data_IF_433375561929
#
_entry.id   IF_433375561929
#
_cell.length_a   1.000
_cell.length_b   1.000
_cell.length_c   1.000
_cell.angle_alpha   90.00
_cell.angle_beta   90.00
_cell.angle_gamma   90.00
#
_symmetry.space_group_name_H-M   'P 1'
#
loop_
_entity.id
_entity.type
_entity.pdbx_description
1 polymer ?
#
# COMPACT_ATOMS: atom_id res chain seq x y z
N UNK A 1 6.01 15.12 -11.47
CA UNK A 1 4.80 14.21 -11.81
C UNK A 1 5.70 13.06 -11.08
N UNK A 2 4.34 12.41 -10.27
CA UNK A 2 4.97 11.00 -9.60
C UNK A 2 4.47 10.14 -10.63
N UNK A 3 5.28 9.74 -11.36
CA UNK A 3 4.56 8.55 -12.30
C UNK A 3 4.33 7.12 -11.20
N UNK A 4 3.67 6.59 -11.24
CA UNK A 4 3.20 5.56 -9.84
C UNK A 4 3.32 4.00 -11.45
N UNK A 5 4.50 3.50 -11.53
CA UNK A 5 4.22 1.97 -12.06
C UNK A 5 3.57 1.44 -11.29
N UNK A 6 2.16 0.47 -11.48
CA UNK A 6 1.76 -0.48 -10.64
C UNK A 6 2.80 -1.70 -11.02
N UNK A 7 3.22 -3.02 -9.55
CA UNK A 7 3.34 -3.84 -9.53
C UNK A 7 2.17 -4.74 -9.16
N UNK A 8 0.88 -4.31 -9.27
CA UNK A 8 0.34 -5.42 -9.40
C UNK A 8 -0.11 -7.09 -9.62
N UNK A 9 0.00 -7.83 -9.34
CA UNK A 9 -0.21 -9.20 -9.26
C UNK A 9 -2.11 -9.58 -9.14
N UNK A 10 -2.45 -10.34 -9.47
CA UNK A 10 -4.02 -10.49 -9.69
C UNK A 10 -4.24 -12.02 -9.82
N UNK A 11 -4.78 -13.01 -9.36
CA UNK A 11 -5.22 -14.41 -8.84
C UNK A 11 -6.51 -14.45 -9.01
N UNK A 12 -7.37 -15.19 -10.20
CA UNK A 12 -8.99 -15.08 -10.51
C UNK A 12 -9.22 -16.58 -10.74
N UNK A 13 -10.15 -16.90 -9.75
CA UNK A 13 -11.46 -18.35 -10.19
C UNK A 13 -12.51 -17.96 -10.35
N UNK A 14 -12.82 -18.59 -11.11
CA UNK A 14 -14.67 -18.66 -11.55
C UNK A 14 -14.96 -20.51 -11.43
N UNK A 15 -15.83 -20.31 -10.14
CA UNK A 15 -16.70 -21.25 -9.88
C UNK A 15 -17.27 -21.95 -10.93
N UNK A 16 -17.42 -23.40 -10.83
CA UNK A 16 -18.18 -24.46 -11.64
C UNK A 16 -19.56 -24.97 -11.03
N UNK A 17 -20.24 -25.58 -12.07
CA UNK A 17 -21.47 -26.07 -12.26
C UNK A 17 -22.59 -25.21 -11.47
N UNK A 18 -23.36 -25.21 -9.88
CA UNK A 18 -24.33 -24.77 -9.52
C UNK A 18 -23.72 -23.54 -8.91
N UNK A 19 -22.42 -23.39 -9.10
CA UNK A 19 -21.78 -21.89 -8.87
C UNK A 19 -20.51 -21.49 -10.16
N UNK A 20 -21.51 -21.88 -10.95
CA UNK A 20 -21.29 -21.01 -12.14
C UNK A 20 -20.89 -19.22 -12.17
N UNK A 21 -20.89 -18.44 -12.75
CA UNK A 21 -20.52 -16.90 -12.27
C UNK A 21 -20.23 -16.18 -11.07
N UNK A 22 -20.04 -17.49 -9.96
CA UNK A 22 -18.93 -16.94 -8.85
C UNK A 22 -17.66 -16.70 -9.48
N UNK A 23 -16.96 -15.77 -9.26
CA UNK A 23 -15.82 -15.46 -9.22
C UNK A 23 -15.45 -14.95 -7.62
N UNK A 24 -13.77 -15.59 -7.49
CA UNK A 24 -13.02 -15.58 -6.54
C UNK A 24 -11.89 -14.66 -6.81
N UNK A 25 -11.17 -13.67 -6.46
CA UNK A 25 -9.93 -13.27 -6.93
C UNK A 25 -9.40 -12.47 -5.33
N UNK A 26 -8.02 -12.37 -5.65
CA UNK A 26 -6.99 -12.36 -4.84
C UNK A 26 -5.58 -11.36 -5.40
N UNK A 27 -5.62 -9.91 -4.87
CA UNK A 27 -4.49 -9.75 -5.66
C UNK A 27 -3.79 -8.94 -4.56
N UNK A 28 -2.34 -8.23 -4.95
CA UNK A 28 -1.07 -7.68 -4.18
C UNK A 28 -0.48 -7.00 -4.68
N UNK A 29 -0.09 -5.83 -4.40
CA UNK A 29 0.75 -5.21 -5.16
C UNK A 29 2.37 -5.66 -4.40
N UNK A 30 3.03 -5.65 -5.01
CA UNK A 30 4.74 -5.79 -5.15
C UNK A 30 5.07 -4.99 -3.83
N UNK A 31 4.37 -3.40 -4.22
CA UNK A 31 4.47 -2.17 -3.97
C UNK A 31 4.42 -2.31 -2.09
N UNK A 32 3.28 -2.68 -1.96
CA UNK A 32 2.46 -2.39 -0.41
C UNK A 32 2.34 -3.95 -0.06
N UNK A 33 2.34 -4.33 1.23
CA UNK A 33 1.76 -5.27 2.16
C UNK A 33 0.97 -5.76 2.60
N UNK A 34 -0.22 -5.41 1.14
CA UNK A 34 -1.53 -5.48 1.39
C UNK A 34 -2.36 -6.64 0.31
N UNK A 35 -2.68 -7.60 0.92
CA UNK A 35 -3.70 -8.46 0.52
C UNK A 35 -5.04 -8.07 -0.02
N UNK A 36 -5.45 -8.11 -0.78
CA UNK A 36 -7.01 -7.85 -1.09
C UNK A 36 -7.49 -9.34 -1.72
N UNK A 37 -8.80 -9.33 -0.86
CA UNK A 37 -9.59 -11.02 -1.34
C UNK A 37 -10.88 -9.79 -1.88
N UNK A 38 -11.51 -10.69 -2.47
CA UNK A 38 -12.74 -10.78 -2.62
C UNK A 38 -13.82 -11.99 -3.41
N UNK A 39 -15.33 -12.04 -3.26
CA UNK A 39 -15.83 -13.22 -3.74
C UNK A 39 -16.85 -12.98 -3.98
N UNK A 40 -17.51 -12.65 -5.13
CA UNK A 40 -19.20 -12.06 -5.66
C UNK A 40 -19.25 -13.03 -6.93
N UNK A 41 -20.70 -12.55 -6.96
CA UNK A 41 -21.20 -13.34 -8.31
C UNK A 41 -21.24 -12.36 -9.45
N UNK A 42 -20.89 -12.57 -10.60
CA UNK A 42 -20.35 -11.40 -11.58
C UNK A 42 -21.84 -11.90 -12.51
N UNK A 43 -22.43 -10.43 -13.91
CA UNK A 43 -22.91 -11.18 -14.82
C UNK A 43 -22.02 -11.37 -15.68
N UNK A 44 -22.69 -11.80 -16.96
CA UNK A 44 -22.43 -12.19 -18.09
C UNK A 44 -21.38 -11.65 -18.74
N UNK A 45 -21.35 -10.31 -18.80
CA UNK A 45 -20.57 -9.70 -19.03
C UNK A 45 -19.42 -9.12 -18.33
N UNK A 46 -19.45 -9.64 -17.00
CA UNK A 46 -17.85 -9.85 -16.02
C UNK A 46 -17.93 -8.13 -15.85
N UNK A 47 -19.00 -7.25 -15.58
CA UNK A 47 -18.27 -5.68 -15.36
C UNK A 47 -18.03 -5.65 -13.96
N UNK A 48 -18.07 -6.68 -13.09
CA UNK A 48 -17.84 -6.68 -12.54
C UNK A 48 -16.39 -6.85 -11.24
N UNK A 49 -15.88 -7.83 -12.65
CA UNK A 49 -14.35 -8.43 -12.52
C UNK A 49 -13.59 -7.21 -13.71
N UNK A 50 -14.21 -6.65 -14.31
CA UNK A 50 -13.67 -5.41 -15.29
C UNK A 50 -13.39 -4.51 -14.77
N UNK A 51 -14.42 -3.98 -13.92
CA UNK A 51 -14.17 -2.87 -12.96
C UNK A 51 -13.32 -2.69 -11.57
N UNK A 52 -13.07 -4.03 -11.19
CA UNK A 52 -11.79 -4.37 -10.06
C UNK A 52 -10.60 -4.23 -11.03
N UNK A 53 -10.51 -4.80 -12.19
CA UNK A 53 -9.32 -4.82 -13.29
C UNK A 53 -8.59 -3.07 -13.04
N UNK A 54 -9.72 -2.47 -13.47
CA UNK A 54 -9.46 -0.55 -14.29
C UNK A 54 -8.87 -0.01 -12.45
N UNK A 55 -9.55 -0.33 -11.74
CA UNK A 55 -9.17 0.30 -10.08
C UNK A 55 -7.83 -0.20 -9.80
N UNK A 56 -7.61 -1.32 -9.59
CA UNK A 56 -6.48 -2.29 -9.76
C UNK A 56 -5.18 -2.23 -10.16
N UNK A 57 -5.11 -1.82 -11.62
CA UNK A 57 -4.86 -2.18 -12.91
C UNK A 57 -3.25 -2.96 -12.36
N UNK A 58 -4.11 -4.63 -12.58
CA UNK A 58 -2.90 -5.47 -12.66
C UNK A 58 -2.04 -5.34 -14.06
N UNK A 59 -0.50 -5.67 -13.74
CA UNK A 59 0.12 -5.91 -14.64
C UNK A 59 0.00 -7.47 -15.21
N UNK A 60 0.06 -8.45 -13.66
CA UNK A 60 -0.10 -9.77 -14.32
C UNK A 60 -1.71 -10.13 -13.72
N UNK A 61 -2.10 -11.10 -14.29
CA UNK A 61 -3.37 -11.63 -14.46
C UNK A 61 -2.90 -13.47 -14.26
N UNK A 62 -3.36 -13.92 -13.22
CA UNK A 62 -3.06 -15.40 -12.76
C UNK A 62 -4.18 -16.24 -13.07
N UNK A 63 -4.62 -17.32 -13.55
CA UNK A 63 -5.67 -18.25 -13.72
C UNK A 63 -5.33 -19.53 -13.87
N UNK A 64 -6.29 -20.51 -13.46
CA UNK A 64 -6.01 -21.87 -13.85
C UNK A 64 -6.06 -22.08 -15.04
N UNK A 65 -4.84 -23.34 -14.92
CA UNK A 65 -5.11 -24.25 -17.00
C UNK A 65 -6.24 -24.72 -17.23
N UNK A 66 -6.98 -24.73 -16.40
CA UNK A 66 -8.48 -25.91 -16.42
C UNK A 66 -9.60 -24.73 -17.45
N UNK A 67 -8.85 -23.25 -16.78
CA UNK A 67 -10.24 -22.28 -17.53
C UNK A 67 -9.48 -22.32 -18.81
N UNK A 68 -9.74 -22.63 -20.15
CA UNK A 68 -9.09 -22.28 -21.40
C UNK A 68 -9.18 -20.38 -21.54
N UNK A 69 -8.18 -20.20 -22.26
CA UNK A 69 -8.07 -18.37 -22.82
C UNK A 69 -9.83 -18.53 -23.46
N UNK A 70 -9.97 -19.44 -24.14
CA UNK A 70 -11.47 -19.35 -24.67
C UNK A 70 -12.55 -19.22 -24.02
N UNK A 71 -12.42 -18.85 -22.53
CA UNK A 71 -13.85 -19.32 -21.68
C UNK A 71 -14.21 -17.86 -22.10
N UNK A 72 -15.50 -17.79 -21.72
CA UNK A 72 -16.40 -16.18 -22.48
C UNK A 72 -15.69 -15.53 -20.99
N UNK A 73 -15.40 -15.53 -20.04
CA UNK A 73 -14.49 -14.81 -19.06
C UNK A 73 -13.34 -14.26 -19.59
N UNK A 74 -11.95 -15.18 -19.83
CA UNK A 74 -11.16 -15.26 -20.21
C UNK A 74 -10.89 -14.32 -21.37
N UNK A 75 -11.55 -14.40 -22.72
CA UNK A 75 -11.91 -13.80 -23.90
C UNK A 75 -12.61 -12.16 -23.55
N UNK A 76 -13.22 -12.18 -22.89
CA UNK A 76 -14.09 -10.81 -22.82
C UNK A 76 -12.41 -9.86 -22.06
N UNK A 77 -11.96 -10.09 -20.68
CA UNK A 77 -10.91 -9.59 -20.47
C UNK A 77 -9.94 -9.15 -21.13
N UNK A 78 -9.54 -10.66 -21.92
CA UNK A 78 -8.46 -10.24 -23.15
C UNK A 78 -8.29 -9.56 -24.01
N UNK A 79 -9.72 -9.18 -24.52
CA UNK A 79 -10.48 -8.15 -25.45
C UNK A 79 -10.17 -6.88 -24.80
N UNK A 80 -10.66 -6.66 -23.89
CA UNK A 80 -10.67 -5.56 -22.83
C UNK A 80 -9.54 -5.14 -22.20
N UNK A 81 -8.76 -5.47 -21.97
CA UNK A 81 -7.04 -5.26 -21.46
C UNK A 81 -6.32 -6.02 -22.15
N UNK A 82 -5.54 -5.48 -23.23
CA UNK A 82 -4.48 -5.84 -24.08
C UNK A 82 -3.19 -5.31 -23.28
N UNK A 83 -3.10 -4.70 -22.36
CA UNK A 83 -1.72 -4.49 -22.23
C UNK A 83 -1.76 -5.47 -20.78
N UNK A 84 -2.31 -6.25 -20.19
CA UNK A 84 -2.20 -7.06 -18.98
C UNK A 84 -1.59 -8.61 -19.80
N UNK A 85 -0.70 -8.94 -18.95
CA UNK A 85 0.28 -9.96 -19.24
C UNK A 85 -1.07 -11.45 -18.21
N UNK A 86 -1.93 -11.82 -19.14
CA UNK A 86 -2.60 -13.39 -18.50
C UNK A 86 -2.05 -14.42 -18.53
N UNK A 87 -1.56 -15.17 -17.71
CA UNK A 87 -0.52 -16.22 -17.63
C UNK A 87 -1.41 -17.69 -16.73
N UNK A 88 -1.61 -18.70 -17.80
CA UNK A 88 -2.12 -19.62 -16.56
C UNK A 88 -1.14 -20.40 -16.11
N UNK A 89 -1.89 -20.57 -15.09
CA UNK A 89 -1.01 -21.09 -13.20
C UNK A 89 -1.74 -23.01 -13.59
N UNK A 90 -0.94 -23.66 -12.83
CA UNK A 90 -1.15 -25.34 -12.72
C UNK A 90 -2.53 -25.57 -11.63
N UNK A 91 -3.38 -26.16 -12.02
CA UNK A 91 -4.59 -25.91 -10.73
C UNK A 91 -4.38 -26.43 -9.53
N UNK A 92 -3.38 -27.40 -9.43
CA UNK A 92 -2.84 -28.06 -8.10
C UNK A 92 -2.55 -26.77 -6.60
N UNK A 93 -2.69 -25.22 -7.32
CA UNK A 93 -2.00 -24.42 -6.37
C UNK A 93 -2.68 -23.78 -6.11
N UNK A 94 -4.38 -24.15 -6.86
CA UNK A 94 -5.86 -22.97 -6.46
C UNK A 94 -6.04 -24.19 -5.48
N UNK A 95 -5.50 -23.79 -3.99
CA UNK A 95 -6.18 -25.05 -2.91
C UNK A 95 -6.81 -23.86 -1.79
N UNK A 96 -7.94 -24.11 -1.37
CA UNK A 96 -8.68 -23.04 -0.36
C UNK A 96 -8.08 -23.59 1.26
N UNK A 97 -8.00 -24.53 1.35
CA UNK A 97 -7.11 -25.03 2.98
C UNK A 97 -5.41 -24.33 3.08
N UNK A 98 -4.42 -24.23 1.95
CA UNK A 98 -3.37 -23.87 1.77
C UNK A 98 -3.53 -22.32 1.56
N UNK A 99 -4.38 -21.66 1.12
CA UNK A 99 -4.83 -20.40 0.91
C UNK A 99 -5.17 -19.89 2.22
N UNK A 100 -6.11 -20.47 3.27
CA UNK A 100 -6.25 -20.03 4.71
C UNK A 100 -5.32 -19.86 5.28
N UNK A 101 -4.66 -21.28 5.27
CA UNK A 101 -3.07 -21.74 6.59
C UNK A 101 -1.71 -20.54 5.87
N UNK A 102 -2.06 -19.53 4.19
CA UNK A 102 -1.26 -18.56 4.25
C UNK A 102 -2.01 -17.29 4.93
N UNK A 103 -3.29 -16.77 4.85
CA UNK A 103 -3.74 -16.12 5.52
C UNK A 103 -3.23 -15.80 6.81
N UNK A 104 -3.38 -17.62 7.74
CA UNK A 104 -3.47 -17.21 9.25
C UNK A 104 -1.97 -17.25 9.13
N UNK A 105 -0.76 -17.64 8.66
CA UNK A 105 0.75 -17.59 8.67
C UNK A 105 1.05 -15.76 8.43
N UNK A 106 0.25 -15.19 7.40
CA UNK A 106 0.61 -14.06 6.93
C UNK A 106 0.00 -12.82 7.38
N UNK A 107 -1.14 -12.82 8.47
CA UNK A 107 -1.95 -11.76 9.21
C UNK A 107 -1.28 -11.15 9.78
N UNK A 108 -1.12 -9.90 9.76
CA UNK A 108 -0.77 -8.92 11.43
C UNK A 108 -1.89 -8.86 12.56
N UNK A 109 -3.06 -8.96 11.60
CA UNK A 109 -4.18 -8.47 12.78
C UNK A 109 -4.82 -9.72 13.34
N UNK A 110 -5.80 -9.38 14.37
CA UNK A 110 -6.69 -10.68 15.29
C UNK A 110 -7.59 -11.23 14.10
N UNK A 111 -6.89 -12.59 13.34
CA UNK A 111 -7.35 -13.14 12.75
C UNK A 111 -8.78 -13.70 12.93
N UNK A 112 -9.41 -13.50 13.73
CA UNK A 112 -10.79 -13.61 14.36
C UNK A 112 -11.77 -12.82 13.36
N UNK A 113 -11.84 -11.98 13.32
CA UNK A 113 -12.43 -10.97 12.80
C UNK A 113 -12.46 -11.57 11.27
N UNK A 114 -11.31 -11.70 10.69
CA UNK A 114 -11.23 -12.50 9.54
C UNK A 114 -11.45 -13.63 8.90
N UNK A 115 -11.72 -14.69 9.75
CA UNK A 115 -12.35 -15.63 9.84
C UNK A 115 -13.69 -15.82 9.54
N UNK A 116 -14.66 -14.79 10.40
CA UNK A 116 -15.88 -14.57 10.13
C UNK A 116 -16.77 -13.83 8.82
N UNK A 117 -15.59 -13.30 8.31
CA UNK A 117 -15.86 -12.77 6.94
C UNK A 117 -15.37 -13.66 5.35
N UNK A 118 -14.54 -14.53 5.88
CA UNK A 118 -14.01 -15.24 5.14
C UNK A 118 -14.64 -17.15 5.44
N UNK A 119 -15.15 -17.11 6.14
CA UNK A 119 -16.53 -18.49 6.26
C UNK A 119 -17.35 -18.07 4.81
N UNK A 120 -17.17 -19.56 4.18
CA UNK A 120 -17.57 -20.40 2.64
C UNK A 120 -17.02 -19.42 1.44
N UNK A 121 -16.39 -18.77 1.92
CA UNK A 121 -15.42 -18.19 0.69
C UNK A 121 -14.36 -18.74 -0.40
N UNK A 122 -14.37 -19.86 -0.29
CA UNK A 122 -13.68 -20.76 -1.07
C UNK A 122 -13.06 -20.35 -2.31
N UNK A 123 -13.43 -19.52 -3.04
CA UNK A 123 -12.85 -19.26 -3.97
C UNK A 123 -11.88 -17.81 -4.24
N UNK A 124 -12.32 -17.32 -3.11
CA UNK A 124 -11.28 -16.30 -3.16
C UNK A 124 -9.73 -16.70 -2.38
N UNK A 125 -10.32 -17.30 -1.41
CA UNK A 125 -9.09 -18.37 -0.61
C UNK A 125 -7.94 -19.23 -1.63
N UNK A 126 -9.00 -19.87 -2.84
CA UNK A 126 -8.01 -20.98 -3.49
C UNK A 126 -7.24 -19.92 -4.74
N UNK A 127 -7.91 -18.49 -5.09
CA UNK A 127 -7.20 -17.53 -5.41
C UNK A 127 -5.87 -17.23 -4.80
N UNK A 128 -6.35 -16.97 -3.68
CA UNK A 128 -4.75 -16.25 -2.68
C UNK A 128 -4.10 -17.61 -2.58
N UNK A 129 -4.43 -18.93 -2.82
CA UNK A 129 -3.13 -19.75 -2.52
C UNK A 129 -2.49 -19.63 -3.53
N UNK A 130 -2.80 -19.46 -5.22
CA UNK A 130 -2.50 -19.79 -6.41
C UNK A 130 -1.57 -18.27 -6.37
N UNK A 131 -1.99 -17.26 -5.76
CA UNK A 131 -1.58 -15.89 -6.03
C UNK A 131 0.22 -16.02 -4.84
N UNK A 132 0.31 -16.47 -4.09
CA UNK A 132 1.47 -16.54 -2.78
C UNK A 132 2.00 -17.65 -3.71
N UNK A 133 1.85 -18.66 -4.08
CA UNK A 133 2.63 -19.68 -4.72
C UNK A 133 3.39 -19.62 -6.02
N UNK A 134 2.38 -18.32 -6.92
CA UNK A 134 2.86 -17.68 -8.08
C UNK A 134 3.98 -16.93 -7.43
N UNK A 135 4.11 -15.71 -6.82
CA UNK A 135 4.62 -15.10 -5.95
C UNK A 135 6.17 -15.69 -5.91
N UNK A 136 6.43 -16.79 -4.65
CA UNK A 136 7.08 -17.60 -4.65
C UNK A 136 8.02 -18.36 -5.32
N UNK A 137 7.37 -18.65 -6.51
CA UNK A 137 8.08 -19.70 -7.26
C UNK A 137 8.79 -18.75 -8.76
N UNK A 138 7.83 -17.94 -9.27
CA UNK A 138 8.08 -17.38 -10.21
C UNK A 138 8.96 -15.63 -9.75
N UNK A 139 8.60 -15.22 -8.83
CA UNK A 139 9.10 -13.79 -8.50
C UNK A 139 10.37 -13.96 -7.57
N UNK A 140 10.11 -15.59 -7.24
CA UNK A 140 11.27 -15.43 -5.76
C UNK A 140 11.02 -14.38 -4.78
N UNK A 141 9.81 -14.40 -4.16
CA UNK A 141 9.60 -13.23 -3.36
C UNK A 141 9.12 -14.00 -2.27
N UNK A 142 9.33 -14.39 -1.22
CA UNK A 142 8.61 -14.55 0.16
C UNK A 142 8.46 -13.32 1.04
N UNK A 143 7.33 -13.51 2.01
CA UNK A 143 7.11 -12.27 3.17
C UNK A 143 7.19 -12.99 4.45
N UNK A 144 7.52 -12.08 5.33
CA UNK A 144 7.64 -12.88 6.85
C UNK A 144 6.25 -12.76 7.61
N UNK A 145 6.44 -13.13 8.44
CA UNK A 145 5.02 -14.13 9.41
C UNK A 145 4.19 -13.23 9.74
N UNK A 146 3.19 -12.88 10.15
CA UNK A 146 2.13 -11.85 10.51
C UNK A 146 2.70 -10.12 10.13
N UNK A 147 2.80 -9.84 9.34
CA UNK A 147 3.30 -9.11 7.97
C UNK A 147 2.55 -8.03 7.51
N UNK A 148 1.45 -8.80 6.63
CA UNK A 148 0.45 -8.42 5.87
C UNK A 148 -0.58 -7.63 6.19
N UNK A 149 -1.09 -6.99 5.72
CA UNK A 149 -2.92 -6.98 6.06
C UNK A 149 -3.70 -7.12 5.06
N UNK A 150 -4.32 -7.89 5.56
CA UNK A 150 -5.72 -8.85 4.94
C UNK A 150 -6.96 -7.66 4.81
N UNK A 151 -7.05 -8.02 3.57
CA UNK A 151 -8.22 -7.02 3.67
C UNK A 151 -9.48 -7.67 2.59
N UNK A 152 -10.69 -8.04 3.27
CA UNK A 152 -11.59 -9.18 2.41
C UNK A 152 -12.79 -7.23 2.06
N UNK A 153 -12.65 -7.36 0.80
CA UNK A 153 -14.14 -6.83 -0.09
C UNK A 153 -15.31 -7.39 -0.20
N UNK A 154 -16.14 -7.51 0.26
CA UNK A 154 -17.85 -7.88 -0.15
C UNK A 154 -18.12 -7.14 -1.14
N UNK A 155 -18.58 -7.52 -2.02
CA UNK A 155 -19.39 -6.91 -3.18
C UNK A 155 -20.71 -6.40 -2.59
N UNK A 156 -20.42 -5.02 -2.54
CA UNK A 156 -21.58 -4.26 -1.70
C UNK A 156 -20.86 -2.41 -2.27
N UNK A 157 -22.00 -1.78 -2.97
CA UNK A 157 -22.31 -0.24 -2.91
C UNK A 157 -21.23 0.88 -3.44
N UNK A 158 -20.18 0.45 -4.18
CA UNK A 158 -19.83 1.98 -4.74
C UNK A 158 -20.21 2.06 -6.04
N UNK A 159 -20.20 3.64 -6.28
CA UNK A 159 -20.31 3.91 -7.17
C UNK A 159 -19.44 3.68 -8.10
N UNK A 160 -18.95 2.33 -8.80
CA UNK A 160 -17.53 2.73 -10.00
C UNK A 160 -17.96 3.35 -11.15
N UNK A 161 -17.75 4.27 -11.08
CA UNK A 161 -17.92 5.07 -12.43
C UNK A 161 -17.12 4.43 -13.49
N UNK A 162 -17.79 3.78 -15.10
CA UNK A 162 -17.68 3.07 -16.17
C UNK A 162 -16.44 3.49 -16.73
N UNK A 163 -15.63 3.11 -17.42
CA UNK A 163 -14.29 3.40 -17.90
C UNK A 163 -14.38 4.03 -19.14
N UNK A 164 -15.38 4.26 -19.92
CA UNK A 164 -15.91 5.17 -20.95
C UNK A 164 -16.73 6.44 -20.54
N UNK A 165 -17.46 6.48 -19.02
CA UNK A 165 -17.68 7.85 -18.23
C UNK A 165 -16.16 8.71 -17.73
N UNK A 166 -15.73 7.62 -17.22
CA UNK A 166 -13.93 8.10 -16.74
C UNK A 166 -13.17 8.16 -17.60
N UNK A 167 -13.27 8.08 -18.96
CA UNK A 167 -12.26 8.91 -19.96
C UNK A 167 -12.89 10.32 -20.34
N UNK A 168 -14.61 10.11 -20.58
CA UNK A 168 -15.41 11.39 -21.15
C UNK A 168 -15.21 12.72 -20.33
N UNK A 169 -14.93 12.54 -18.62
CA UNK A 169 -15.25 12.82 -17.32
C UNK A 169 -13.63 13.81 -17.51
N UNK A 170 -12.86 13.23 -18.08
CA UNK A 170 -11.05 13.07 -18.59
C UNK A 170 -10.74 13.05 -16.83
N UNK A 171 -11.34 11.72 -16.25
CA UNK A 171 -10.71 12.06 -14.68
C UNK A 171 -9.22 11.77 -14.03
N UNK A 172 -8.76 10.89 -15.44
CA UNK A 172 -7.41 10.61 -15.11
C UNK A 172 -6.88 10.62 -16.28
N UNK A 173 -7.24 10.55 -17.56
CA UNK A 173 -6.71 10.90 -18.78
C UNK A 173 -7.11 11.80 -19.93
N UNK A 174 -7.06 12.72 -20.09
CA UNK A 174 -7.23 13.65 -20.97
C UNK A 174 -7.53 12.92 -22.55
N UNK A 175 -9.15 13.33 -22.99
CA UNK A 175 -9.13 12.72 -24.66
C UNK A 175 -8.61 13.03 -25.43
N UNK A 176 -7.80 14.68 -25.32
CA UNK A 176 -7.00 15.18 -26.39
C UNK A 176 -5.35 15.44 -26.63
N UNK A 177 -5.03 15.06 -25.09
CA UNK A 177 -3.65 14.75 -24.89
C UNK A 177 -3.40 13.78 -23.90
N UNK A 178 -3.49 12.59 -23.98
CA UNK A 178 -3.07 11.81 -22.83
C UNK A 178 -2.02 11.90 -21.78
N UNK A 179 -1.40 12.81 -22.65
CA UNK A 179 0.25 13.04 -21.89
C UNK A 179 -0.23 14.34 -20.84
N UNK A 180 -1.23 15.06 -21.14
CA UNK A 180 -1.27 16.14 -20.43
C UNK A 180 -1.83 15.90 -19.61
N UNK A 181 -1.19 16.57 -18.20
CA UNK A 181 -2.01 16.90 -16.93
C UNK A 181 -3.21 17.83 -16.67
N UNK A 182 -3.54 18.05 -17.70
CA UNK A 182 -5.41 18.69 -17.66
C UNK A 182 -6.43 17.45 -17.11
N UNK A 183 -6.58 17.17 -16.53
CA UNK A 183 -7.40 16.54 -15.86
C UNK A 183 -7.85 16.29 -14.50
N UNK A 184 -9.60 15.75 -13.63
CA UNK A 184 -9.58 16.25 -12.82
C UNK A 184 -8.51 15.88 -11.67
N UNK A 185 -7.59 14.82 -11.75
CA UNK A 185 -6.88 14.16 -11.09
C UNK A 185 -5.75 15.08 -11.07
N UNK A 186 -5.36 15.76 -11.81
CA UNK A 186 -3.95 16.69 -12.63
C UNK A 186 -4.31 17.98 -11.75
N UNK A 187 -5.52 18.29 -11.56
CA UNK A 187 -5.97 19.52 -11.36
C UNK A 187 -5.59 19.65 -9.49
N UNK A 188 -6.78 18.48 -8.80
CA UNK A 188 -7.12 18.39 -7.61
C UNK A 188 -5.26 17.99 -7.04
N UNK A 189 -4.47 16.73 -7.91
CA UNK A 189 -3.57 16.19 -7.15
C UNK A 189 -2.18 17.36 -6.48
N UNK A 190 -2.85 17.48 -5.24
CA UNK A 190 -1.86 18.39 -4.52
C UNK A 190 -0.56 18.14 -3.72
N UNK A 191 -0.92 16.88 -3.37
CA UNK A 191 -0.02 15.48 -2.38
C UNK A 191 0.97 15.75 -2.30
N UNK A 192 1.22 15.11 -1.36
CA UNK A 192 3.37 15.06 -1.02
C UNK A 192 3.79 13.59 -0.58
N UNK A 193 2.75 13.20 -0.47
CA UNK A 193 3.15 11.50 -0.39
C UNK A 193 2.76 10.78 -1.30
N UNK A 194 3.43 9.58 -1.99
CA UNK A 194 2.98 8.51 -2.46
C UNK A 194 1.80 7.86 -2.28
N UNK A 195 1.70 7.81 -1.41
CA UNK A 195 0.30 6.68 -1.35
C UNK A 195 -1.13 7.90 -0.75
N UNK A 196 -0.70 9.09 -0.42
CA UNK A 196 -1.73 10.32 -0.44
C UNK A 196 -2.38 10.26 -2.47
N UNK A 197 -0.98 10.45 -3.16
CA UNK A 197 -1.71 10.17 -4.57
C UNK A 197 -2.25 9.17 -5.32
N UNK A 198 -2.03 8.04 -4.21
CA UNK A 198 -2.71 6.58 -4.66
C UNK A 198 -3.98 6.44 -4.10
N UNK A 199 -4.24 7.25 -2.72
CA UNK A 199 -5.45 7.38 -1.88
C UNK A 199 -6.23 8.23 -2.77
N UNK A 200 -6.02 9.33 -3.52
CA UNK A 200 -6.64 10.17 -3.75
C UNK A 200 -7.31 9.75 -5.43
N UNK A 201 -5.79 8.79 -5.79
CA UNK A 201 -6.49 8.30 -7.43
C UNK A 201 -7.89 7.18 -7.15
N UNK A 202 -7.62 6.67 -6.02
CA UNK A 202 -8.57 5.00 -5.61
C UNK A 202 -9.68 6.19 -5.71
N UNK A 203 -9.51 6.94 -4.73
CA UNK A 203 -11.11 7.90 -4.15
C UNK A 203 -11.93 9.11 -5.46
N UNK A 204 -11.21 9.21 -6.67
CA UNK A 204 -11.39 9.88 -7.47
C UNK A 204 -12.37 8.55 -8.59
N UNK A 205 -11.65 7.76 -8.45
CA UNK A 205 -11.97 6.47 -9.52
C UNK A 205 -13.16 5.63 -8.55
N UNK A 206 -13.45 5.98 -7.34
CA UNK A 206 -14.40 4.88 -6.70
C UNK A 206 -15.49 5.46 -6.39
N UNK A 207 -15.91 6.83 -6.39
CA UNK A 207 -16.98 7.92 -5.99
C UNK A 207 -17.96 6.91 -4.96
N UNK A 208 -18.49 7.39 -3.82
CA UNK A 208 -19.34 6.60 -3.23
C UNK A 208 -20.55 7.49 -3.81
N UNK A 209 -21.64 6.53 -3.72
CA UNK A 209 -23.14 7.01 -4.26
C UNK A 209 -23.80 8.12 -3.03
N UNK A 210 -23.14 9.04 -2.78
CA UNK A 210 -23.47 10.26 -2.10
C UNK A 210 -24.42 11.46 -3.40
N UNK A 211 -24.21 11.40 -3.80
CA UNK A 211 -24.02 12.97 -4.99
C UNK A 211 -25.62 12.47 -5.50
N UNK A 212 -26.47 11.38 -5.86
CA UNK A 212 -27.14 11.16 -6.08
C UNK A 212 -28.46 11.51 -5.12
N UNK A 213 -28.10 11.27 -3.69
CA UNK A 213 -28.87 11.21 -2.78
C UNK A 213 -29.24 12.97 -2.60
N UNK A 214 -28.10 13.53 -2.36
CA UNK A 214 -28.31 14.72 -2.48
C UNK A 214 -29.21 15.88 -3.28
N UNK A 215 -29.42 15.06 -4.94
CA UNK A 215 -30.47 15.81 -5.62
C UNK A 215 -31.89 15.39 -5.48
N UNK A 216 -31.57 13.87 -5.37
CA UNK A 216 -32.99 13.72 -4.54
C UNK A 216 -34.10 14.10 -3.22
N UNK A 217 -32.77 14.40 -2.01
CA UNK A 217 -33.15 15.06 -1.09
C UNK A 217 -33.78 16.42 -0.92
N UNK A 218 -33.22 17.13 -1.61
CA UNK A 218 -33.56 18.58 -2.14
C UNK A 218 -35.29 18.22 -2.04
N UNK A 219 -36.38 17.37 -2.68
CA UNK A 219 -37.72 17.19 -2.51
C UNK A 219 -38.20 15.83 -2.00
N UNK A 220 -38.25 15.87 -0.97
CA UNK A 220 -39.48 14.94 0.17
C UNK A 220 -38.73 14.95 1.42
N UNK A 221 -39.74 15.18 1.56
CA UNK A 221 -40.41 15.22 3.19
C UNK A 221 -40.18 14.03 3.77
N UNK A 222 -39.50 13.88 5.24
CA UNK A 222 -39.55 12.89 6.25
C UNK A 222 -40.33 11.25 5.80
N UNK A 223 -39.59 10.64 6.53
CA UNK A 223 -39.99 9.45 7.50
C UNK A 223 -38.65 8.51 7.30
N UNK A 224 -38.25 7.79 8.72
CA UNK A 224 -37.66 7.03 8.99
C UNK A 224 -36.35 6.30 8.49
N UNK A 225 -35.12 5.50 9.46
CA UNK A 225 -35.53 5.20 10.16
C UNK A 225 -34.27 5.34 11.08
N UNK A 226 -34.28 5.43 12.36
CA UNK A 226 -33.61 5.12 13.87
C UNK A 226 -32.49 4.00 13.51
N UNK A 227 -31.54 3.90 13.26
CA UNK A 227 -30.60 2.60 14.03
C UNK A 227 -29.21 2.85 15.20
N UNK A 228 -29.75 2.60 16.25
CA UNK A 228 -28.62 2.44 17.53
C UNK A 228 -27.44 2.02 17.10
N UNK A 229 -26.28 1.87 17.48
CA UNK A 229 -24.81 1.46 18.64
C UNK A 229 -24.95 0.19 17.64
N UNK A 230 -23.73 0.02 16.87
CA UNK A 230 -22.59 -1.22 16.54
C UNK A 230 -21.48 -0.10 16.22
N UNK A 231 -20.60 -0.63 17.27
CA UNK A 231 -18.82 0.01 17.10
C UNK A 231 -18.70 -0.40 15.88
N UNK A 232 -18.08 0.98 14.94
CA UNK A 232 -16.96 1.19 14.30
C UNK A 232 -15.46 1.11 13.92
N UNK A 233 -15.14 -0.02 14.87
CA UNK A 233 -13.70 -0.01 15.21
C UNK A 233 -12.89 -1.00 13.91
N UNK A 234 -12.78 -1.01 12.94
CA UNK A 234 -11.54 -1.45 12.34
C UNK A 234 -11.65 -0.73 10.95
N UNK A 235 -11.35 0.64 10.48
CA UNK A 235 -10.59 0.93 9.30
C UNK A 235 -10.88 0.35 7.88
N UNK A 236 -12.45 1.01 7.44
CA UNK A 236 -12.90 0.94 6.29
C UNK A 236 -11.40 0.82 5.18
N UNK A 237 -10.89 -0.39 4.64
CA UNK A 237 -10.02 0.12 3.70
C UNK A 237 -10.11 0.70 2.39
N UNK A 238 -9.63 2.00 2.52
CA UNK A 238 -9.97 2.66 1.18
C UNK A 238 -10.88 3.21 0.59
N UNK A 239 -12.29 3.67 0.33
CA UNK A 239 -13.32 3.39 -0.37
C UNK A 239 -13.70 4.76 0.10
N UNK A 240 -14.58 5.56 -0.88
CA UNK A 240 -15.45 6.74 -0.35
C UNK A 240 -16.24 6.26 -0.18
N UNK A 241 -16.77 6.36 1.11
CA UNK A 241 -18.04 5.88 2.08
C UNK A 241 -19.42 7.05 1.28
N UNK A 242 -20.46 5.59 1.01
CA UNK A 242 -21.48 6.17 1.23
C UNK A 242 -22.77 7.10 2.45
N UNK A 243 -22.00 7.32 3.54
CA UNK A 243 -22.18 7.61 4.95
C UNK A 243 -22.13 9.31 4.74
N UNK A 244 -23.02 9.64 5.01
CA UNK A 244 -23.21 11.30 5.08
C UNK A 244 -22.39 11.93 5.78
N UNK A 245 -22.44 11.03 7.40
CA UNK A 245 -21.35 11.54 8.48
C UNK A 245 -20.34 11.64 7.89
N UNK A 246 -19.63 10.34 7.62
CA UNK A 246 -18.51 10.58 7.15
C UNK A 246 -17.79 11.55 6.32
N UNK A 247 -18.62 11.43 4.90
CA UNK A 247 -18.24 12.88 4.09
C UNK A 247 -18.51 14.28 4.82
N UNK A 248 -19.43 14.78 5.76
CA UNK A 248 -19.68 15.81 6.19
C UNK A 248 -18.74 16.02 7.34
N UNK A 249 -17.71 14.92 8.23
CA UNK A 249 -16.42 14.97 8.81
C UNK A 249 -15.32 15.28 8.27
N UNK A 250 -15.03 14.49 6.67
CA UNK A 250 -14.09 15.08 5.93
C UNK A 250 -14.39 16.55 5.46
N UNK A 251 -15.55 16.92 5.21
CA UNK A 251 -15.43 18.52 5.21
C UNK A 251 -15.03 19.43 5.57
N UNK A 252 -15.93 18.84 6.93
CA UNK A 252 -15.27 20.14 8.71
C UNK A 252 -13.63 19.80 8.82
N UNK A 253 -13.21 18.42 8.58
CA UNK A 253 -11.76 18.49 8.54
C UNK A 253 -10.78 19.50 7.27
N UNK A 254 -11.17 18.82 6.24
CA UNK A 254 -10.29 20.21 5.28
C UNK A 254 -10.82 21.58 5.51
N UNK A 255 -12.23 22.22 6.12
CA UNK A 255 -12.41 23.37 6.99
C UNK A 255 -11.59 23.27 8.01
N UNK A 256 -11.10 22.71 8.97
CA UNK A 256 -9.86 23.05 9.89
C UNK A 256 -9.03 23.33 9.70
N UNK A 257 -8.54 22.71 8.76
CA UNK A 257 -7.20 22.69 7.93
C UNK A 257 -6.84 24.16 7.55
N UNK A 258 -7.90 24.31 6.57
CA UNK A 258 -7.91 25.76 5.58
C UNK A 258 -8.48 26.93 6.66
N UNK A 259 -8.45 26.88 7.65
CA UNK A 259 -9.25 27.66 8.90
C UNK A 259 -8.11 29.12 9.04
N UNK A 260 -6.70 28.27 8.93
CA UNK A 260 -5.66 29.09 9.39
C UNK A 260 -4.37 28.84 8.24
N UNK A 261 -3.60 29.91 7.98
CA UNK A 261 -2.48 29.56 6.86
C UNK A 261 -1.95 28.63 8.07
N UNK A 262 -1.37 28.94 9.13
CA UNK A 262 -0.33 28.69 9.78
C UNK A 262 -0.99 27.11 10.01
N UNK A 263 -1.97 26.64 10.03
CA UNK A 263 -2.32 24.88 10.08
C UNK A 263 -1.73 24.52 9.14
N UNK A 264 -2.12 25.20 7.63
CA UNK A 264 -1.73 24.90 6.55
C UNK A 264 -0.68 24.25 5.90
N UNK A 265 0.25 25.38 6.70
CA UNK A 265 2.31 25.68 6.31
C UNK A 265 2.14 24.37 7.01
N UNK A 266 2.02 24.48 8.59
CA UNK A 266 2.40 23.31 9.74
C UNK A 266 1.95 21.45 8.49
N UNK A 267 0.65 21.69 8.29
CA UNK A 267 1.08 20.33 7.38
C UNK A 267 1.53 20.08 5.93
N UNK A 268 1.81 21.29 5.37
CA UNK A 268 2.63 20.87 4.27
C UNK A 268 4.13 21.08 4.63
N UNK A 269 4.59 21.26 5.45
CA UNK A 269 6.29 21.25 6.09
C UNK A 269 6.30 20.18 6.61
N UNK A 270 5.10 19.30 7.31
CA UNK A 270 5.66 18.27 7.77
C UNK A 270 5.22 17.29 6.83
N UNK A 271 4.24 17.24 6.02
CA UNK A 271 4.16 16.33 4.44
C UNK A 271 5.39 16.40 3.91
N UNK A 272 6.09 17.42 3.50
CA UNK A 272 7.17 17.29 2.38
C UNK A 272 8.37 16.57 3.31
N UNK A 273 8.14 16.63 4.81
CA UNK A 273 9.56 16.02 5.51
C UNK A 273 8.95 14.13 5.50
N UNK A 274 7.96 13.99 5.36
CA UNK A 274 7.35 12.35 5.16
C UNK A 274 7.83 12.42 3.07
N UNK A 275 7.65 13.31 2.50
CA UNK A 275 7.88 12.81 0.88
C UNK A 275 9.39 12.39 0.42
N UNK A 276 10.61 12.50 1.48
CA UNK A 276 11.73 12.04 1.79
C UNK A 276 11.58 10.36 1.76
N UNK A 277 10.51 9.55 2.44
CA UNK A 277 10.06 8.39 2.43
C UNK A 277 8.80 7.99 1.88
N UNK A 278 9.22 6.93 1.07
CA UNK A 278 7.95 6.05 0.35
C UNK A 278 8.12 4.96 1.07
N UNK A 279 7.14 5.06 2.38
CA UNK A 279 6.26 4.12 3.58
C UNK A 279 5.93 3.40 2.99
N UNK A 280 5.32 3.03 2.14
CA UNK A 280 4.68 1.56 1.56
C UNK A 280 5.88 0.75 0.97
N UNK A 281 6.69 1.36 -0.15
CA UNK A 281 7.84 0.91 -0.41
C UNK A 281 8.92 0.06 0.68
N UNK A 282 8.73 1.08 2.22
CA UNK A 282 9.82 1.27 3.01
C UNK A 282 9.52 -0.10 3.76
N UNK A 283 8.01 -0.67 3.70
CA UNK A 283 7.23 -1.34 4.63
C UNK A 283 7.57 -2.68 3.97
N UNK A 284 7.08 -2.72 2.44
CA UNK A 284 7.58 -3.82 1.83
C UNK A 284 8.98 -4.49 2.00
N UNK A 285 9.97 -3.93 1.74
CA UNK A 285 11.51 -4.01 1.94
C UNK A 285 11.64 -4.53 2.86
N UNK A 286 10.92 -4.51 4.14
CA UNK A 286 11.31 -4.86 5.33
C UNK A 286 10.43 -6.18 5.52
N UNK A 287 9.39 -5.97 5.29
CA UNK A 287 8.81 -7.60 5.34
C UNK A 287 9.19 -8.74 4.58
N UNK A 288 9.49 -8.05 3.35
CA UNK A 288 10.25 -9.31 2.31
C UNK A 288 11.41 -9.70 2.73
N UNK A 289 11.58 -11.36 2.20
CA UNK A 289 12.43 -11.86 3.01
C UNK A 289 13.27 -12.10 1.51
N UNK A 290 14.84 -12.02 1.49
CA UNK A 290 15.51 -12.45 0.58
C UNK A 290 15.34 -13.80 -0.31
N UNK A 291 15.75 -14.33 -0.89
CA UNK A 291 15.66 -16.01 -1.63
C UNK A 291 17.09 -15.75 -1.77
N UNK A 292 18.13 -15.12 -1.89
CA UNK A 292 19.64 -15.21 -2.18
C UNK A 292 20.89 -15.62 -1.41
N UNK A 293 21.28 -16.51 -1.72
CA UNK A 293 22.89 -16.78 -1.18
C UNK A 293 23.69 -15.63 -1.92
N UNK A 294 24.62 -15.56 -0.97
CA UNK A 294 26.55 -14.90 -1.72
C UNK A 294 26.52 -13.28 -1.69
N UNK A 295 26.87 -12.99 -2.61
CA UNK A 295 27.26 -11.37 -2.72
C UNK A 295 25.85 -10.60 -2.61
N UNK A 296 25.17 -10.94 -3.46
CA UNK A 296 23.50 -10.02 -3.26
C UNK A 296 23.19 -10.09 -1.94
N UNK A 297 23.35 -10.86 -1.17
CA UNK A 297 23.29 -10.37 0.57
C UNK A 297 23.82 -9.11 0.67
N UNK A 298 24.98 -9.29 0.40
CA UNK A 298 25.76 -7.79 1.20
C UNK A 298 25.38 -6.58 0.69
N UNK A 299 24.79 -6.51 -0.51
CA UNK A 299 23.95 -5.66 -1.24
C UNK A 299 22.84 -5.30 -0.20
N UNK A 300 21.97 -6.51 -0.04
CA UNK A 300 20.85 -6.23 0.71
C UNK A 300 21.00 -6.26 2.02
N UNK A 301 21.70 -6.47 2.65
CA UNK A 301 21.81 -5.91 4.12
C UNK A 301 22.62 -4.68 4.47
N UNK A 302 23.55 -4.11 3.30
CA UNK A 302 23.63 -3.03 3.21
C UNK A 302 22.24 -2.01 2.78
N UNK A 303 21.45 -2.35 1.91
CA UNK A 303 20.14 -1.62 1.60
C UNK A 303 18.74 -1.90 3.25
N UNK A 304 19.33 -2.92 3.77
CA UNK A 304 18.48 -2.76 5.18
C UNK A 304 19.06 -1.93 6.50
N UNK A 305 20.22 -1.29 6.37
CA UNK A 305 20.42 -0.79 6.91
C UNK A 305 19.97 0.91 6.91
N UNK A 306 19.64 0.88 5.53
CA UNK A 306 19.36 2.46 5.07
C UNK A 306 17.41 2.41 5.19
N UNK A 307 17.10 1.19 5.22
CA UNK A 307 15.74 1.04 5.56
C UNK A 307 15.43 1.60 6.97
N UNK A 308 15.98 0.98 7.41
CA UNK A 308 15.95 0.75 9.18
C UNK A 308 15.99 2.40 9.55
N UNK A 309 17.27 3.10 9.05
CA UNK A 309 17.49 4.47 9.21
C UNK A 309 16.50 5.33 8.52
N UNK A 310 15.57 4.99 7.15
CA UNK A 310 14.51 5.32 6.82
C UNK A 310 13.27 5.25 8.04
N UNK A 311 12.94 4.07 8.32
CA UNK A 311 12.05 3.82 9.48
C UNK A 311 12.26 4.93 10.68
N UNK A 312 13.61 4.66 11.41
CA UNK A 312 13.95 5.33 12.42
C UNK A 312 13.39 7.32 12.04
N UNK A 313 13.77 8.02 10.82
CA UNK A 313 13.30 8.85 10.50
C UNK A 313 11.32 8.79 10.49
N UNK A 314 10.95 8.18 10.01
CA UNK A 314 9.06 8.04 9.52
C UNK A 314 8.39 7.59 11.40
N UNK A 315 9.42 7.30 12.04
CA UNK A 315 8.98 7.05 13.44
C UNK A 315 9.35 8.13 14.40
N UNK A 316 10.26 8.86 13.89
CA UNK A 316 10.60 10.16 14.36
C UNK A 316 9.44 11.31 14.10
N UNK A 317 8.99 11.25 13.28
CA UNK A 317 7.65 12.60 12.83
C UNK A 317 6.39 12.47 13.30
N UNK A 318 6.03 10.95 13.70
CA UNK A 318 4.81 11.04 14.30
C UNK A 318 4.22 11.83 15.83
N UNK A 319 4.95 11.84 16.07
CA UNK A 319 5.17 12.99 17.65
C UNK A 319 5.10 14.39 16.71
N UNK A 320 5.68 14.69 15.96
CA UNK A 320 5.42 16.30 14.90
C UNK A 320 3.97 16.14 14.50
N UNK A 321 3.71 14.84 13.91
CA UNK A 321 2.35 14.97 13.53
C UNK A 321 0.95 14.80 14.20
N UNK A 322 1.07 14.09 15.19
CA UNK A 322 0.25 14.66 16.25
C UNK A 322 0.07 15.82 17.40
N UNK A 323 1.21 16.09 17.77
CA UNK A 323 1.32 17.84 17.93
C UNK A 323 0.25 18.38 16.76
N UNK A 324 0.80 18.38 15.41
CA UNK A 324 0.25 19.47 14.74
C UNK A 324 -1.52 19.19 14.36
N UNK A 325 -1.89 18.06 14.41
CA UNK A 325 -3.29 17.40 14.67
C UNK A 325 -4.15 18.18 15.84
N UNK A 326 -3.53 18.06 17.46
CA UNK A 326 -3.95 18.64 18.49
C UNK A 326 -4.28 19.69 18.50
N UNK A 327 -2.91 20.67 17.48
CA UNK A 327 -2.98 22.12 17.67
C UNK A 327 -4.15 22.63 16.46
N UNK A 328 -4.34 21.85 15.38
CA UNK A 328 -5.51 22.14 14.46
C UNK A 328 -6.93 22.23 15.09
N UNK A 329 -7.44 21.39 15.26
CA UNK A 329 -8.65 20.44 16.04
C UNK A 329 -8.65 19.21 16.81
N UNK A 330 -8.53 19.10 17.86
CA UNK A 330 -8.39 18.03 18.86
C UNK A 330 -10.00 17.23 18.58
N UNK A 331 -10.71 17.57 18.72
CA UNK A 331 -12.11 16.97 18.65
C UNK A 331 -12.57 16.13 17.42
N UNK A 332 -11.70 16.93 16.43
CA UNK A 332 -12.21 16.42 14.94
C UNK A 332 -11.32 15.11 14.75
N UNK A 333 -9.77 15.22 14.81
CA UNK A 333 -8.85 14.36 14.65
C UNK A 333 -8.63 13.46 15.79
N UNK A 334 -9.66 13.28 16.66
CA UNK A 334 -9.67 12.04 17.95
C UNK A 334 -9.06 10.98 17.74
N UNK A 335 -9.69 10.61 16.49
CA UNK A 335 -9.79 9.10 16.38
C UNK A 335 -8.24 9.02 16.04
N UNK A 336 -7.57 10.09 15.13
CA UNK A 336 -5.88 10.25 14.74
C UNK A 336 -5.41 10.18 15.24
N UNK A 337 -5.90 11.12 16.39
CA UNK A 337 -4.70 11.40 17.55
C UNK A 337 -4.53 10.08 18.09
N UNK A 338 -5.64 9.61 18.88
CA UNK A 338 -5.50 8.03 19.47
C UNK A 338 -4.73 7.30 18.71
N UNK A 339 -4.85 7.23 17.39
CA UNK A 339 -4.30 6.28 16.80
C UNK A 339 -2.26 6.34 16.33
N UNK A 340 -2.08 7.44 16.56
CA UNK A 340 -0.83 8.09 16.68
C UNK A 340 -0.28 7.92 18.07
N UNK A 341 -1.09 7.48 19.17
CA UNK A 341 -0.27 7.17 20.51
C UNK A 341 0.03 5.59 21.08
N UNK A 342 -0.45 4.63 19.99
CA UNK A 342 0.52 4.03 19.73
C UNK A 342 1.30 3.06 20.20
N UNK A 343 1.70 2.34 21.61
CA UNK A 343 2.96 1.99 21.89
C UNK A 343 4.14 1.38 21.27
N UNK A 344 3.24 1.18 20.38
CA UNK A 344 4.21 0.25 19.15
C UNK A 344 5.10 1.12 18.31
N UNK A 345 5.02 2.29 17.80
CA UNK A 345 5.78 3.36 17.80
C UNK A 345 7.04 3.64 18.88
N UNK A 346 6.67 3.86 19.95
CA UNK A 346 8.38 4.11 20.85
C UNK A 346 8.98 3.02 20.95
N UNK A 347 8.08 1.87 20.90
CA UNK A 347 8.59 0.61 20.96
C UNK A 347 9.60 0.10 19.51
N UNK A 348 9.52 0.32 18.49
CA UNK A 348 10.22 0.55 17.03
C UNK A 348 11.26 1.70 17.54
N UNK A 349 11.03 2.87 17.66
CA UNK A 349 12.00 3.52 17.90
C UNK A 349 12.80 3.30 19.03
N UNK A 350 12.62 2.61 20.45
CA UNK A 350 13.23 2.32 20.96
C UNK A 350 14.41 0.72 20.50
N UNK A 351 14.12 0.04 19.66
CA UNK A 351 14.67 -1.21 19.24
C UNK A 351 15.35 -0.53 18.30
N UNK A 352 15.14 0.66 17.69
CA UNK A 352 15.98 0.86 16.30
C UNK A 352 17.72 1.75 17.41
N UNK A 353 17.12 2.51 18.03
CA UNK A 353 17.85 2.87 19.30
C UNK A 353 19.01 2.22 19.94
N UNK A 354 18.36 0.99 20.19
CA UNK A 354 19.32 0.10 20.83
C UNK A 354 20.78 -0.05 19.86
N UNK A 355 20.33 -0.18 18.36
CA UNK A 355 21.28 -0.59 17.17
C UNK A 355 22.06 0.31 16.40
N UNK A 356 21.08 1.55 16.03
CA UNK A 356 21.42 2.63 15.44
C UNK A 356 21.79 3.86 16.23
N UNK A 357 23.13 4.70 15.62
CA UNK A 357 23.73 5.66 16.27
C UNK A 357 22.40 6.65 15.95
N UNK A 358 22.61 7.62 17.26
CA UNK A 358 21.71 8.73 16.91
C UNK A 358 21.70 9.69 16.16
N UNK A 359 23.05 9.82 15.81
CA UNK A 359 23.28 10.66 14.51
C UNK A 359 23.30 10.28 13.27
N UNK A 360 22.78 8.98 12.66
CA UNK A 360 23.05 8.62 11.57
C UNK A 360 21.54 9.35 10.71
N UNK A 361 21.88 9.85 10.26
CA UNK A 361 20.90 10.82 9.44
C UNK A 361 20.56 10.46 7.90
N UNK A 362 19.28 10.18 7.45
CA UNK A 362 19.62 9.53 6.07
C UNK A 362 19.92 10.63 5.16
N UNK A 363 21.16 10.38 4.26
CA UNK A 363 21.41 11.28 3.17
C UNK A 363 20.91 11.05 2.14
N UNK A 364 20.46 11.40 1.25
CA UNK A 364 20.07 11.54 0.01
C UNK A 364 21.16 12.57 -1.13
N UNK A 365 21.81 11.91 -2.10
CA UNK A 365 22.41 12.94 -2.37
C UNK A 365 24.10 12.99 -2.40
N UNK A 366 24.12 12.65 -1.46
CA UNK A 366 26.05 12.63 -0.71
C UNK A 366 26.69 11.32 -1.64
N UNK A 367 27.61 12.38 -2.33
CA UNK A 367 28.36 11.87 -2.80
C UNK A 367 28.70 10.31 -2.46
N UNK A 368 28.96 9.31 -3.43
CA UNK A 368 29.40 7.78 -2.71
C UNK A 368 30.07 7.33 -1.76
N UNK A 369 30.72 8.50 -1.29
CA UNK A 369 32.14 8.33 -0.44
C UNK A 369 31.53 8.70 0.58
N UNK A 370 30.67 9.70 1.19
CA UNK A 370 30.26 9.99 2.53
C UNK A 370 28.28 9.17 2.70
N UNK A 371 28.08 8.53 1.75
CA UNK A 371 26.88 7.69 2.02
C UNK A 371 27.69 6.05 2.09
N UNK A 372 28.49 5.80 1.92
CA UNK A 372 29.40 4.87 2.53
C UNK A 372 29.86 4.88 4.17
N UNK A 373 30.49 6.18 4.46
CA UNK A 373 30.68 6.26 6.01
C UNK A 373 29.98 6.62 6.51
N UNK A 374 28.84 6.89 6.32
CA UNK A 374 27.98 6.84 7.61
C UNK A 374 26.92 5.71 7.41
N UNK A 375 26.72 4.46 6.47
CA UNK A 375 26.52 3.17 6.56
C UNK A 375 27.45 2.35 7.75
N UNK A 376 28.72 2.65 7.64
CA UNK A 376 29.99 2.17 8.24
C UNK A 376 29.78 2.37 9.45
N UNK A 377 29.40 3.71 9.87
CA UNK A 377 29.19 4.32 11.44
C UNK A 377 27.71 4.00 12.29
N UNK A 378 26.79 3.40 10.85
CA UNK A 378 25.63 3.59 11.18
C UNK A 378 25.16 2.80 12.94
N UNK A 379 25.40 1.78 12.94
CA UNK A 379 25.40 1.11 13.74
C UNK A 379 26.47 1.54 15.15
N UNK A 380 25.51 1.16 16.23
CA UNK A 380 26.15 2.04 17.85
C UNK A 380 28.14 1.35 17.94
N UNK A 381 28.64 1.68 18.52
CA UNK A 381 30.53 1.09 18.99
C UNK A 381 29.44 0.23 20.06
N UNK A 382 30.78 -0.69 20.04
CA UNK A 382 30.73 -2.05 21.30
C UNK A 382 29.21 -2.79 21.23
N UNK A 383 28.37 -2.50 19.93
CA UNK A 383 27.53 -3.49 19.74
C UNK A 383 28.07 -4.26 19.20
N UNK A 384 28.88 -4.77 18.18
CA UNK A 384 29.69 -6.11 17.80
C UNK A 384 30.99 -6.18 17.60
N UNK A 385 32.22 -6.60 18.57
CA UNK A 385 33.29 -6.66 18.68
C UNK A 385 33.99 -6.96 17.31
N UNK A 386 33.35 -7.41 16.40
CA UNK A 386 34.11 -8.28 14.87
C UNK A 386 33.88 -6.85 14.06
N UNK A 387 32.56 -6.12 14.13
CA UNK A 387 32.21 -4.90 13.38
C UNK A 387 33.47 -4.00 13.92
N UNK A 388 33.53 -3.24 15.34
CA UNK A 388 34.41 -2.75 15.88
C UNK A 388 35.96 -2.82 15.27
N UNK A 389 36.37 -3.70 15.19
CA UNK A 389 38.15 -4.16 14.70
C UNK A 389 37.97 -4.11 13.20
N UNK A 390 36.43 -4.36 12.45
CA UNK A 390 36.72 -4.04 11.13
C UNK A 390 36.54 -2.53 10.68
N UNK A 391 36.09 -1.67 11.94
CA UNK A 391 35.88 0.06 11.12
C UNK A 391 37.38 0.52 12.00
N UNK A 392 38.28 0.10 13.06
CA UNK A 392 39.30 0.53 13.32
C UNK A 392 40.23 -0.07 12.44
N UNK A 393 40.45 -1.38 11.41
CA UNK A 393 41.15 -1.26 10.37
C UNK A 393 41.13 -0.47 9.14
N UNK A 394 39.42 -0.55 9.37
CA UNK A 394 39.19 0.68 8.24
C UNK A 394 39.34 2.38 8.08
N UNK A 395 39.82 2.61 9.39
CA UNK A 395 39.51 4.14 9.51
C UNK A 395 41.73 4.08 9.19
N UNK A 396 42.37 3.35 9.86
CA UNK A 396 43.75 3.15 10.05
C UNK A 396 44.50 2.90 8.07
N UNK A 397 43.48 2.24 7.68
CA UNK A 397 43.98 2.35 5.97
C UNK A 397 43.47 3.37 5.01
N UNK A 398 42.48 3.40 5.87
CA UNK A 398 41.97 5.12 5.21
C UNK A 398 43.34 6.62 5.42
N UNK A 399 43.70 6.22 6.39
CA UNK A 399 44.92 7.11 7.49
C UNK A 399 46.06 6.94 6.69
N UNK A 400 46.52 5.41 6.43
CA UNK A 400 47.21 5.11 5.12
C UNK A 400 47.25 5.47 4.15
N UNK A 401 45.99 5.24 3.74
CA UNK A 401 45.78 6.15 2.15
C UNK A 401 46.06 7.93 2.02
N UNK A 402 45.47 8.46 2.83
CA UNK A 402 45.83 9.80 2.85
C UNK A 402 46.91 10.18 3.27
N UNK A 403 47.98 9.33 4.06
CA UNK A 403 49.59 9.88 4.26
C UNK A 403 50.29 9.46 3.19
N UNK A 404 49.84 8.60 2.69
CA UNK A 404 50.43 8.59 0.74
C UNK A 404 49.99 9.05 -0.19
N UNK A 405 49.08 9.70 -0.43
CA UNK A 405 48.53 10.72 -1.00
C UNK A 405 49.08 12.07 -0.92
N UNK A 406 49.85 11.87 0.55
CA UNK A 406 50.68 13.45 1.05
C UNK A 406 51.93 13.46 0.64
N UNK A 407 52.29 12.18 0.81
CA UNK A 407 53.55 11.59 0.20
C UNK A 407 54.22 12.13 -1.18
N UNK A 408 53.02 11.51 -2.12
CA UNK A 408 53.23 11.74 -3.85
C UNK A 408 52.04 12.93 -3.99
N UNK A 409 52.02 13.58 -3.70
CA UNK A 409 50.89 14.57 -4.12
C UNK A 409 51.92 16.00 -4.41
N UNK A 410 52.80 15.98 -3.70
CA UNK A 410 54.23 16.94 -4.32
C UNK A 410 55.02 16.54 -5.23
#
# INVERSE_FOLDING_TARGET
MIFYDSEVIMSIVEGRGKAKGEVGLAYLDLKSPILQLSQFVDNYSFDSIKTKCNVCMPVEIIFPNSLSENSVMMSNLIEKFPDIDFRPFERKFFNEQKGLEFIKFLSYDDYQLIDLQLENKYYCLAACSALFNYISNYKQIRYAQKSIKIIYQSSLRTLIIDPTSAKILELIINLSDPKSSDTLFGTINRTKTKSGYMLLRTSILQVGLSIFTMIKNKNFSNDCIQFHHFNFSKWQSEQPSTDLDLITKRFNMIDAILSSIENFNSFENLLMNYSSVDLDQLLVNLVQLPSYSGTRFLRLAEKKIDYIIQMKHAVSLVDQLRSTLENCEPNLFANYIEMLKDKDFDAIKDMIDEVINSNTKCIKGGGGANMKLEKCFAIKDRYNPLLDLARSIYSETIDDIIALVQTYGN
#
